data_IF_764713675351
#
_entry.id   IF_764713675351
#
_cell.length_a   1.000
_cell.length_b   1.000
_cell.length_c   1.000
_cell.angle_alpha   90.00
_cell.angle_beta   90.00
_cell.angle_gamma   90.00
#
_symmetry.space_group_name_H-M   'P 1'
#
loop_
_entity.id
_entity.type
_entity.pdbx_description
1 polymer ?
#
# COMPACT_ATOMS: atom_id res chain seq x y z
N UNK A 1 -19.72 -9.83 38.59
CA UNK A 1 -18.32 -9.00 38.19
C UNK A 1 -17.76 -10.19 37.17
N UNK A 2 -18.10 -9.24 35.72
CA UNK A 2 -17.07 -9.50 34.78
C UNK A 2 -16.45 -8.58 34.17
N UNK A 3 -15.55 -8.85 33.70
CA UNK A 3 -14.44 -8.05 33.06
C UNK A 3 -14.90 -8.01 31.18
N UNK A 4 -15.13 -6.81 30.82
CA UNK A 4 -15.17 -6.51 29.64
C UNK A 4 -13.84 -5.73 29.01
N UNK A 5 -12.81 -6.42 29.08
CA UNK A 5 -12.01 -6.08 27.98
C UNK A 5 -12.21 -4.49 27.08
N UNK A 6 -11.49 -3.50 27.28
CA UNK A 6 -11.13 -2.70 25.59
C UNK A 6 -10.78 -3.11 24.67
N UNK A 7 -11.51 -4.09 23.55
CA UNK A 7 -10.63 -4.46 22.19
C UNK A 7 -11.19 -3.34 21.42
N UNK A 8 -10.08 -2.71 21.28
CA UNK A 8 -10.45 -1.48 19.71
C UNK A 8 -11.05 -2.52 18.91
N UNK A 9 -12.49 -1.16 18.78
CA UNK A 9 -13.21 -2.09 17.75
C UNK A 9 -12.35 -1.85 16.18
N UNK A 10 -12.85 -2.78 15.38
CA UNK A 10 -11.95 -2.54 14.20
C UNK A 10 -12.50 -1.81 13.53
N UNK A 11 -11.82 -0.55 12.93
CA UNK A 11 -12.05 0.79 12.44
C UNK A 11 -12.50 0.16 10.97
N UNK A 12 -13.36 0.30 10.35
CA UNK A 12 -14.06 0.23 9.28
C UNK A 12 -13.50 1.13 8.00
N UNK A 13 -13.11 1.40 6.97
CA UNK A 13 -12.75 1.91 6.02
C UNK A 13 -13.18 2.18 4.71
N UNK A 14 -14.14 2.74 4.41
CA UNK A 14 -14.03 2.80 2.84
C UNK A 14 -13.51 2.19 2.11
N UNK A 15 -13.55 1.03 1.04
CA UNK A 15 -12.62 0.87 -0.09
C UNK A 15 -11.96 1.84 -1.09
N UNK A 16 -12.87 3.07 -1.02
CA UNK A 16 -12.18 4.15 -1.76
C UNK A 16 -11.38 4.90 -1.22
N UNK A 17 -11.26 4.94 -0.06
CA UNK A 17 -10.77 6.06 0.56
C UNK A 17 -9.74 5.68 1.66
N UNK A 18 -8.72 4.76 1.21
CA UNK A 18 -7.79 3.83 2.06
C UNK A 18 -6.68 4.93 2.39
N UNK A 19 -6.60 5.65 1.26
CA UNK A 19 -5.33 6.68 1.50
C UNK A 19 -5.43 7.37 2.60
N UNK A 20 -7.02 7.69 3.16
CA UNK A 20 -7.11 8.41 4.48
C UNK A 20 -6.63 7.79 5.74
N UNK A 21 -6.44 6.34 6.19
CA UNK A 21 -5.67 5.89 6.62
C UNK A 21 -3.88 6.31 6.99
N UNK A 22 -3.23 6.14 5.14
CA UNK A 22 -2.01 5.82 5.20
C UNK A 22 -1.82 7.54 5.74
N UNK A 23 -2.63 8.54 5.54
CA UNK A 23 -2.62 9.81 6.19
C UNK A 23 -2.44 10.00 7.55
N UNK A 24 -3.16 9.19 8.06
CA UNK A 24 -3.51 9.35 9.07
C UNK A 24 -2.36 8.36 10.27
N UNK A 25 -1.82 7.10 9.21
CA UNK A 25 -0.20 6.47 9.58
C UNK A 25 0.65 7.44 9.63
N UNK A 26 1.02 8.32 8.26
CA UNK A 26 2.15 9.20 8.28
C UNK A 26 1.62 10.23 9.16
N UNK A 27 0.77 10.55 9.82
CA UNK A 27 0.97 12.00 10.57
C UNK A 27 0.78 11.34 12.32
N UNK A 28 0.62 10.22 12.89
CA UNK A 28 0.49 9.69 14.00
C UNK A 28 2.20 9.41 14.14
N UNK A 29 3.14 8.41 13.32
CA UNK A 29 4.42 8.53 13.27
C UNK A 29 5.67 9.46 12.56
N UNK A 30 5.03 10.44 12.11
CA UNK A 30 6.04 11.91 11.87
C UNK A 30 6.66 11.18 10.55
N UNK A 31 6.14 10.07 9.74
CA UNK A 31 6.64 9.80 8.58
C UNK A 31 6.01 11.16 7.36
N UNK A 32 6.85 11.32 6.67
CA UNK A 32 7.12 12.16 5.70
C UNK A 32 6.16 10.94 4.06
N UNK A 33 5.80 11.66 3.43
CA UNK A 33 4.77 10.83 2.25
C UNK A 33 5.98 10.19 1.17
N UNK A 34 7.07 10.53 1.55
CA UNK A 34 8.18 10.37 0.38
C UNK A 34 8.58 9.14 0.85
N UNK A 35 8.73 8.66 2.29
CA UNK A 35 8.80 7.95 2.71
C UNK A 35 8.10 6.28 3.02
N UNK A 36 7.14 6.39 2.03
CA UNK A 36 5.86 5.46 2.11
C UNK A 36 5.49 4.94 0.93
N UNK A 37 6.15 3.79 0.27
CA UNK A 37 5.41 2.49 -0.04
C UNK A 37 4.01 2.03 0.17
N UNK A 38 3.08 2.15 -0.81
CA UNK A 38 2.17 1.10 -0.45
C UNK A 38 2.11 -0.05 -1.43
N UNK A 39 1.86 -1.10 -1.38
CA UNK A 39 1.76 -2.24 -1.94
C UNK A 39 0.64 -2.49 -2.59
N UNK A 40 -0.14 -3.34 -4.08
CA UNK A 40 -1.10 -3.72 -4.01
C UNK A 40 -1.27 -4.76 -5.23
N UNK A 41 -2.40 -5.49 -5.50
CA UNK A 41 -2.78 -6.19 -6.13
C UNK A 41 -4.15 -5.87 -7.17
N UNK A 42 -4.51 -5.17 -6.91
CA UNK A 42 -5.65 -4.20 -7.59
C UNK A 42 -5.70 -2.86 -7.93
N UNK A 43 -6.73 -2.28 -8.51
CA UNK A 43 -6.98 -0.79 -8.73
C UNK A 43 -7.34 -0.30 -7.69
N UNK A 44 -8.18 -0.55 -6.89
CA UNK A 44 -9.10 -0.76 -5.25
C UNK A 44 -7.54 0.04 -4.84
N UNK A 45 -6.38 -1.26 -4.71
CA UNK A 45 -5.62 -0.63 -3.74
C UNK A 45 -4.47 0.69 -4.04
N UNK A 46 -4.58 1.06 -5.20
CA UNK A 46 -3.75 2.31 -5.80
C UNK A 46 -4.91 3.11 -5.09
N UNK A 47 -5.83 3.51 -4.64
CA UNK A 47 -6.43 4.38 -3.30
C UNK A 47 -5.54 4.46 -2.06
N UNK A 48 -4.38 3.61 -1.81
CA UNK A 48 -3.92 4.05 -0.78
C UNK A 48 -2.75 4.53 -0.82
N UNK A 49 -2.47 5.09 -2.12
CA UNK A 49 -1.21 6.30 -2.90
C UNK A 49 -1.61 7.68 -2.17
N UNK A 50 -1.30 8.09 -1.46
CA UNK A 50 -1.42 9.62 -1.16
C UNK A 50 -0.20 10.51 -1.61
N UNK A 51 -0.62 12.03 -1.54
CA UNK A 51 0.39 12.34 -2.38
C UNK A 51 1.73 12.27 -1.90
N UNK A 52 2.29 12.63 -2.75
CA UNK A 52 4.07 12.59 -2.18
C UNK A 52 4.72 11.16 -2.12
N UNK A 53 3.48 10.05 -2.05
CA UNK A 53 4.01 8.66 -1.88
C UNK A 53 3.92 7.82 -2.84
N UNK A 54 4.76 6.67 -2.68
CA UNK A 54 4.47 5.67 -3.98
C UNK A 54 3.64 4.48 -3.91
N UNK A 55 3.36 3.47 -5.01
CA UNK A 55 2.87 2.96 -5.16
C UNK A 55 3.61 1.70 -5.52
N UNK A 56 3.56 0.42 -5.35
CA UNK A 56 3.84 -0.62 -6.18
C UNK A 56 2.91 -1.89 -6.41
N UNK A 57 2.36 -1.98 -7.70
CA UNK A 57 1.50 -3.25 -8.28
C UNK A 57 2.17 -4.44 -7.77
N UNK A 58 2.01 -5.40 -7.15
CA UNK A 58 2.40 -6.54 -7.02
C UNK A 58 1.37 -7.75 -6.91
N UNK A 59 1.69 -8.92 -8.17
CA UNK A 59 1.30 -9.82 -8.65
C UNK A 59 -0.56 -9.58 -8.87
N UNK A 60 -0.43 -9.06 -9.58
CA UNK A 60 -2.43 -8.46 -10.03
C UNK A 60 -3.17 -9.88 -10.33
N UNK A 61 -4.34 -10.16 -9.78
CA UNK A 61 -5.13 -10.87 -9.94
C UNK A 61 -5.66 -11.23 -11.49
N UNK A 62 -6.07 -10.06 -11.97
CA UNK A 62 -6.32 -10.18 -13.34
C UNK A 62 -5.73 -9.19 -14.22
N UNK A 63 -5.61 -9.99 -15.88
CA UNK A 63 -4.87 -9.31 -16.55
C UNK A 63 -5.55 -8.28 -17.50
N UNK A 64 -6.84 -7.92 -16.44
CA UNK A 64 -7.61 -6.66 -17.21
C UNK A 64 -7.45 -5.60 -16.81
N UNK A 65 -5.69 -5.18 -17.60
CA UNK A 65 -5.60 -3.66 -17.88
C UNK A 65 -6.56 -1.89 -17.29
N UNK A 66 -7.27 -2.28 -16.42
CA UNK A 66 -8.04 -1.04 -16.16
C UNK A 66 -6.92 -0.10 -15.20
N UNK A 67 -6.50 -0.42 -14.13
CA UNK A 67 -6.29 -0.22 -12.57
C UNK A 67 -4.49 0.95 -12.52
N UNK A 68 -3.72 -0.10 -13.71
CA UNK A 68 -2.10 0.24 -13.49
C UNK A 68 -2.05 0.95 -14.73
N UNK A 69 -2.56 0.84 -15.95
CA UNK A 69 -2.30 1.43 -17.41
C UNK A 69 -3.42 2.84 -17.37
N UNK A 70 -2.07 3.90 -17.39
CA UNK A 70 -1.81 5.15 -17.41
C UNK A 70 -1.31 5.48 -16.08
N UNK A 71 -1.20 4.38 -15.45
CA UNK A 71 0.01 5.49 -13.84
C UNK A 71 1.32 4.92 -14.17
N UNK A 72 1.99 5.96 -13.79
CA UNK A 72 3.76 5.53 -13.84
C UNK A 72 4.02 4.79 -12.35
N UNK A 73 3.09 3.68 -12.27
CA UNK A 73 3.82 2.49 -11.14
C UNK A 73 4.07 1.32 -11.73
N UNK A 74 5.15 1.01 -10.77
CA UNK A 74 5.55 -0.04 -11.64
C UNK A 74 5.15 -1.57 -10.55
N UNK A 75 5.02 -2.54 -11.84
CA UNK A 75 4.20 -3.88 -11.94
C UNK A 75 5.17 -4.62 -11.36
N UNK A 76 5.11 -5.75 -10.71
CA UNK A 76 5.77 -6.99 -10.40
C UNK A 76 4.31 -7.90 -11.20
N UNK A 77 4.93 -9.12 -11.56
CA UNK A 77 3.27 -9.94 -11.94
C UNK A 77 3.96 -11.13 -11.49
N UNK A 78 5.33 -11.26 -11.35
CA UNK A 78 5.59 -12.49 -10.70
C UNK A 78 5.36 -12.78 -8.91
N UNK A 79 5.32 -13.69 -8.36
CA UNK A 79 4.97 -14.40 -7.09
C UNK A 79 6.09 -13.96 -6.19
N UNK A 80 7.03 -13.60 -6.93
CA UNK A 80 7.92 -13.67 -5.83
C UNK A 80 8.18 -11.62 -5.25
N UNK A 81 7.76 -11.78 -3.96
CA UNK A 81 7.91 -10.56 -3.20
C UNK A 81 9.16 -9.87 -3.07
N UNK A 82 10.32 -10.92 -2.89
CA UNK A 82 11.97 -10.58 -3.10
C UNK A 82 11.83 -9.06 -4.18
N UNK A 83 11.34 -9.06 -5.31
CA UNK A 83 11.41 -8.35 -6.45
C UNK A 83 10.94 -6.75 -5.98
N UNK A 84 10.42 -6.77 -5.13
CA UNK A 84 9.69 -5.28 -4.52
C UNK A 84 10.98 -4.48 -4.01
N UNK A 85 12.16 -5.21 -3.56
CA UNK A 85 13.11 -4.81 -2.97
C UNK A 85 14.03 -3.58 -3.55
N UNK A 86 14.26 -4.02 -5.11
CA UNK A 86 14.96 -3.14 -5.69
C UNK A 86 14.34 -1.73 -6.05
N UNK A 87 12.90 -1.56 -6.01
CA UNK A 87 12.00 -0.85 -6.23
C UNK A 87 11.98 -0.30 -4.89
N UNK A 88 12.15 0.04 -3.87
CA UNK A 88 11.79 0.32 -2.22
C UNK A 88 13.57 1.08 -2.16
N UNK A 89 14.06 1.07 -2.55
CA UNK A 89 16.02 0.43 -2.33
C UNK A 89 16.87 0.44 -3.16
N UNK A 90 16.77 0.98 -4.36
CA UNK A 90 17.65 0.81 -5.57
C UNK A 90 19.38 0.99 -5.06
N UNK A 91 19.37 -0.49 -5.72
CA UNK A 91 20.74 -0.50 -5.89
C UNK A 91 21.13 -1.22 -4.76
N UNK A 92 20.57 -1.66 -3.73
CA UNK A 92 20.50 -2.59 -2.72
C UNK A 92 20.29 -4.05 -2.95
N UNK A 93 20.78 -5.46 -2.75
CA UNK A 93 20.56 -6.53 -2.23
C UNK A 93 19.46 -7.04 -1.19
N UNK A 94 18.89 -8.11 -1.23
CA UNK A 94 17.84 -8.51 -0.21
C UNK A 94 19.05 -9.25 1.03
N UNK A 95 18.60 -9.08 2.16
CA UNK A 95 19.34 -9.47 3.07
C UNK A 95 19.13 -10.57 3.26
#
# INVERSE_FOLDING_TARGET
MMKGGFGGLPTRVLTHDKGIMVEKLARINGFKPSQIVSVGDSSTDLSMKIEGSKFIGFNPRREGTGGFHGSDVPVIKEKNLSLIWPLIFPGEEIP
#
